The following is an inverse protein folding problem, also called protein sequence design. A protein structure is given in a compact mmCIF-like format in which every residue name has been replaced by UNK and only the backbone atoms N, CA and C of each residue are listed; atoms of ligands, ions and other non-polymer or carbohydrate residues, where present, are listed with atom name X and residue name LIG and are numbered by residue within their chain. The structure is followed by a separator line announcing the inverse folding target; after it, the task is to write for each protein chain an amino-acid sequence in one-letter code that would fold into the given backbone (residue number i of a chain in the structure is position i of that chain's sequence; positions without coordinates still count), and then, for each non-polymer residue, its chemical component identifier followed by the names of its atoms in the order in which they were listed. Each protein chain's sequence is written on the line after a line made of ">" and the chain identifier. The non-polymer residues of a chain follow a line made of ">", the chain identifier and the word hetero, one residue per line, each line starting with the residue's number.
data_IF_733975346174
#
_entry.id   IF_733975346174
#
_cell.length_a   1.000
_cell.length_b   1.000
_cell.length_c   1.000
_cell.angle_alpha   90.00
_cell.angle_beta   90.00
_cell.angle_gamma   90.00
#
_symmetry.space_group_name_H-M   'P 1'
#
loop_
_entity.id
_entity.type
_entity.pdbx_description
1 polymer ?
#
# COMPACT_ATOMS: atom_id res chain seq x y z
N UNK A 1 -1.74 -15.93 -0.02
CA UNK A 1 -0.95 -14.92 -1.21
C UNK A 1 -1.12 -13.74 -0.32
N UNK A 2 0.42 -13.61 -0.18
CA UNK A 2 0.84 -12.10 0.61
C UNK A 2 1.29 -11.26 -0.66
N UNK A 3 1.33 -10.01 -0.52
CA UNK A 3 1.71 -9.19 -1.15
C UNK A 3 2.22 -8.20 -0.57
N UNK A 4 3.43 -7.76 -0.98
CA UNK A 4 4.96 -6.83 -0.88
C UNK A 4 4.73 -5.64 -1.83
N UNK A 5 3.98 -4.13 -1.42
CA UNK A 5 3.37 -2.86 -2.46
C UNK A 5 4.02 -1.94 -2.19
N UNK A 6 4.12 -1.06 -3.05
CA UNK A 6 4.81 0.34 -3.34
C UNK A 6 3.46 1.32 -3.48
N UNK A 7 2.86 2.18 -2.58
CA UNK A 7 2.33 3.24 -2.69
C UNK A 7 3.08 4.58 -3.51
N UNK A 8 2.98 5.58 -3.79
CA UNK A 8 3.15 6.92 -4.41
C UNK A 8 2.28 7.63 -3.99
N UNK A 9 2.52 8.90 -3.29
CA UNK A 9 1.41 9.99 -2.50
C UNK A 9 1.71 10.54 -4.04
N UNK A 10 0.74 11.08 -4.52
CA UNK A 10 0.70 12.14 -5.23
C UNK A 10 0.44 13.82 -5.00
N UNK A 11 0.44 14.04 -3.57
CA UNK A 11 0.51 15.08 -3.06
C UNK A 11 1.95 15.39 -2.40
N UNK A 12 2.93 14.79 -2.20
CA UNK A 12 4.67 14.47 -1.65
C UNK A 12 5.37 14.04 -3.08
N UNK A 13 4.65 13.40 -3.78
CA UNK A 13 5.37 12.25 -4.71
C UNK A 13 5.94 11.27 -3.93
N UNK A 14 6.62 10.78 -2.64
CA UNK A 14 7.29 10.39 -1.94
C UNK A 14 6.34 8.90 -1.42
N UNK A 15 7.37 7.92 -1.14
CA UNK A 15 6.62 6.59 -1.36
C UNK A 15 6.37 5.88 0.06
N UNK A 16 5.55 4.56 -0.35
CA UNK A 16 5.15 3.66 1.10
C UNK A 16 5.47 2.67 0.83
N UNK A 17 5.77 1.85 1.93
CA UNK A 17 6.05 0.48 1.53
C UNK A 17 4.76 -0.48 2.55
N UNK A 18 4.54 -1.16 2.00
CA UNK A 18 3.79 -2.34 2.96
C UNK A 18 3.44 -3.94 2.16
N UNK A 19 2.91 -4.46 3.45
CA UNK A 19 2.93 -5.97 2.77
C UNK A 19 0.94 -6.29 3.38
N UNK A 20 0.54 -7.15 2.70
CA UNK A 20 -0.76 -7.23 3.15
C UNK A 20 -1.43 -8.64 2.25
N UNK A 21 -2.50 -9.34 3.01
CA UNK A 21 -3.09 -10.32 2.33
C UNK A 21 -4.35 -10.05 1.29
N UNK A 22 -4.59 -8.89 1.81
CA UNK A 22 -5.56 -8.24 0.40
C UNK A 22 -5.41 -6.88 -0.01
N UNK A 23 -4.69 -6.54 -1.01
CA UNK A 23 -4.05 -5.88 -1.34
C UNK A 23 -5.22 -4.32 -1.89
N UNK A 24 -6.42 -5.21 -2.66
CA UNK A 24 -7.20 -4.05 -3.02
C UNK A 24 -8.12 -3.67 -1.77
N UNK A 25 -8.58 -4.35 -1.06
CA UNK A 25 -8.52 -3.44 0.49
C UNK A 25 -8.00 -2.68 1.06
N UNK A 26 -6.80 -2.97 1.06
CA UNK A 26 -5.41 -2.28 1.67
C UNK A 26 -5.80 -1.17 1.19
N UNK A 27 -5.65 -0.77 -0.38
CA UNK A 27 -5.54 0.29 -1.13
C UNK A 27 -6.41 1.65 -1.02
N UNK A 28 -7.27 0.35 -0.58
CA UNK A 28 -8.86 1.28 -0.75
C UNK A 28 -8.65 1.87 0.90
N UNK A 29 -8.13 1.39 2.22
CA UNK A 29 -8.01 2.25 3.57
C UNK A 29 -7.53 3.06 3.17
N UNK A 30 -6.42 3.29 2.94
CA UNK A 30 -4.88 4.12 2.60
C UNK A 30 -5.86 5.13 1.67
N UNK A 31 -6.21 5.13 0.97
CA UNK A 31 -6.97 6.36 0.15
C UNK A 31 -8.07 6.63 0.89
N UNK A 32 -8.91 5.90 1.69
CA UNK A 32 -9.88 6.44 2.65
C UNK A 32 -9.39 7.22 3.88
N UNK A 33 -8.15 7.23 4.08
CA UNK A 33 -7.33 8.10 4.92
C UNK A 33 -7.84 7.04 6.49
N UNK A 34 -7.60 5.36 6.35
CA UNK A 34 -7.95 5.45 7.79
C UNK A 34 -6.67 4.18 7.88
N UNK A 35 -6.07 4.55 7.27
CA UNK A 35 -3.95 4.30 7.42
C UNK A 35 -3.34 5.65 8.35
N UNK A 36 -2.71 5.18 9.16
CA UNK A 36 -2.45 6.72 10.35
C UNK A 36 -0.76 7.15 9.55
N UNK A 37 -0.37 6.41 8.87
CA UNK A 37 0.96 6.39 8.36
C UNK A 37 0.76 7.59 6.88
N UNK A 38 0.07 6.90 6.43
CA UNK A 38 -0.75 7.74 4.77
C UNK A 38 -2.23 8.16 4.56
N UNK A 39 -2.54 8.55 5.96
CA UNK A 39 -3.80 9.40 5.79
C UNK A 39 -3.93 10.98 5.75
N UNK A 40 -2.42 11.67 5.77
CA UNK A 40 -2.45 13.08 5.38
C UNK A 40 -1.13 13.19 4.32
N UNK A 41 -1.29 12.02 3.40
CA UNK A 41 -0.51 12.24 2.08
C UNK A 41 -1.06 11.36 1.06
N UNK A 42 -2.46 11.68 1.65
CA UNK A 42 -3.56 11.04 0.05
C UNK A 42 -3.48 11.96 -1.40
N UNK A 43 -4.00 12.24 -2.35
CA UNK A 43 -4.28 10.46 -2.56
C UNK A 43 -3.05 9.76 -2.91
N UNK A 44 -3.05 8.60 -2.38
CA UNK A 44 -1.63 7.30 -2.59
C UNK A 44 -2.09 6.34 -4.05
N UNK A 45 -1.53 6.45 -4.96
CA UNK A 45 -1.78 5.56 -6.30
C UNK A 45 -1.02 4.30 -5.91
N UNK A 46 -1.27 3.08 -6.58
CA UNK A 46 -0.11 1.83 -6.07
C UNK A 46 0.76 1.65 -7.89
N UNK A 47 1.47 2.01 -7.54
CA UNK A 47 2.80 1.77 -8.57
C UNK A 47 3.67 0.51 -8.74
N UNK A 48 3.97 -0.30 -7.61
CA UNK A 48 4.28 -1.67 -7.81
C UNK A 48 3.54 -2.40 -6.68
N UNK A 49 3.57 -3.54 -6.95
CA UNK A 49 3.30 -4.90 -5.97
C UNK A 49 3.97 -6.42 -6.84
N UNK A 50 4.24 -7.07 -5.68
CA UNK A 50 5.13 -8.52 -5.75
C UNK A 50 3.60 -9.55 -5.11
N UNK A 51 3.38 -10.51 -5.09
CA UNK A 51 2.87 -11.48 -4.86
C UNK A 51 3.61 -12.86 -4.39
N UNK A 52 3.61 -13.34 -3.40
CA UNK A 52 4.23 -14.32 -2.91
C UNK A 52 2.90 -15.22 -2.30
N UNK A 53 3.48 -16.71 -2.33
CA UNK A 53 2.77 -17.73 -1.50
C UNK A 53 2.75 -17.69 -0.17
N UNK A 54 3.83 -17.67 -0.06
CA UNK A 54 4.41 -17.39 1.75
C UNK A 54 4.05 -16.52 1.94
N UNK A 55 3.97 -16.03 3.37
CA UNK A 55 4.19 -14.83 4.10
C UNK A 55 5.82 -14.40 4.66
N UNK A 56 6.48 -15.65 4.79
CA UNK A 56 7.85 -15.20 4.89
C UNK A 56 8.54 -13.89 3.68
N UNK A 57 7.99 -14.84 2.40
CA UNK A 57 8.86 -14.35 1.34
C UNK A 57 8.12 -12.91 1.27
N UNK A 58 7.13 -12.37 1.73
CA UNK A 58 6.91 -10.56 1.35
C UNK A 58 7.40 -9.79 2.55
#
# INVERSE_FOLDING_TARGET
>A
MFYTYVLQSLKDYNFYYGYTNDLKSRIELHNKGRVESTRYRRPLKLIYYEACLNKDDA
#
